data_IF_296599763557
#
_entry.id   IF_296599763557
#
_cell.length_a   1.000
_cell.length_b   1.000
_cell.length_c   1.000
_cell.angle_alpha   90.00
_cell.angle_beta   90.00
_cell.angle_gamma   90.00
#
_symmetry.space_group_name_H-M   'P 1'
#
loop_
_entity.id
_entity.type
_entity.pdbx_description
1 polymer ?
#
# COMPACT_ATOMS: atom_id res chain seq x y z
N UNK A 1 45.72 -52.51 -11.96
CA UNK A 1 43.67 -52.31 -11.14
C UNK A 1 43.36 -51.23 -10.75
N UNK A 2 42.11 -51.14 -11.54
CA UNK A 2 41.42 -49.93 -11.88
C UNK A 2 40.61 -49.64 -11.28
N UNK A 3 40.72 -48.55 -10.03
CA UNK A 3 39.45 -48.37 -9.27
C UNK A 3 38.33 -47.61 -9.99
N UNK A 4 37.55 -48.45 -10.23
CA UNK A 4 36.40 -47.34 -11.50
C UNK A 4 35.84 -46.49 -10.26
N UNK A 5 35.46 -44.84 -9.91
CA UNK A 5 34.64 -44.51 -9.15
C UNK A 5 33.26 -44.47 -9.81
N UNK A 6 31.84 -45.06 -9.71
CA UNK A 6 30.55 -44.81 -9.83
C UNK A 6 30.59 -43.28 -9.50
N UNK A 7 30.15 -42.26 -10.00
CA UNK A 7 29.72 -41.06 -10.17
C UNK A 7 28.26 -41.46 -10.02
N UNK A 8 27.64 -40.89 -8.50
CA UNK A 8 26.13 -41.22 -8.19
C UNK A 8 25.74 -40.14 -8.82
N UNK A 9 24.92 -40.19 -10.15
CA UNK A 9 23.87 -39.44 -10.79
C UNK A 9 22.70 -38.89 -9.28
N UNK A 10 23.39 -37.64 -8.65
CA UNK A 10 22.18 -36.86 -7.52
C UNK A 10 20.92 -36.39 -9.16
N UNK A 11 20.19 -36.99 -8.55
CA UNK A 11 18.65 -36.40 -9.48
C UNK A 11 18.60 -35.11 -8.72
N UNK A 12 18.38 -34.01 -9.38
CA UNK A 12 18.37 -32.55 -8.83
C UNK A 12 16.65 -32.90 -9.07
N UNK A 13 16.09 -33.18 -8.04
CA UNK A 13 14.55 -32.54 -7.32
C UNK A 13 14.69 -31.40 -7.92
N UNK A 14 13.64 -31.63 -8.93
CA UNK A 14 13.45 -29.99 -9.66
C UNK A 14 12.25 -30.11 -8.33
N UNK A 15 12.51 -28.66 -8.12
CA UNK A 15 11.37 -28.16 -7.06
C UNK A 15 10.44 -27.37 -7.69
N UNK A 16 9.29 -28.53 -8.35
CA UNK A 16 7.94 -27.85 -9.28
C UNK A 16 7.75 -26.30 -8.10
N UNK A 17 7.65 -25.06 -8.70
CA UNK A 17 7.13 -23.76 -8.01
C UNK A 17 6.18 -24.64 -7.16
N UNK A 18 5.62 -24.03 -5.99
CA UNK A 18 4.35 -24.52 -5.28
C UNK A 18 3.39 -24.14 -6.62
N UNK A 19 2.36 -25.17 -7.22
CA UNK A 19 1.51 -24.48 -7.66
C UNK A 19 0.73 -23.24 -6.87
N UNK A 20 0.65 -22.01 -7.25
CA UNK A 20 -0.32 -21.19 -6.75
C UNK A 20 -1.33 -21.87 -6.63
N UNK A 21 -1.97 -21.76 -5.06
CA UNK A 21 -3.36 -22.36 -4.99
C UNK A 21 -4.24 -21.50 -5.31
N UNK A 22 -4.43 -22.92 -6.36
CA UNK A 22 -5.92 -22.37 -7.38
C UNK A 22 -7.16 -21.58 -6.20
N UNK A 23 -7.47 -20.57 -6.81
CA UNK A 23 -8.18 -19.52 -5.60
C UNK A 23 -8.80 -20.27 -5.13
N UNK A 24 -8.96 -20.20 -3.68
CA UNK A 24 -10.43 -21.35 -2.99
C UNK A 24 -11.12 -20.63 -2.54
N UNK A 25 -12.28 -20.68 -2.90
CA UNK A 25 -13.55 -19.99 -3.67
C UNK A 25 -14.23 -19.67 -2.00
N UNK A 26 -14.39 -19.96 -0.75
CA UNK A 26 -14.01 -19.66 0.19
C UNK A 26 -13.05 -18.46 1.08
N UNK A 27 -12.08 -17.78 0.59
CA UNK A 27 -11.08 -16.90 1.26
C UNK A 27 -11.93 -15.43 1.08
N UNK A 28 -12.61 -14.77 2.67
CA UNK A 28 -12.75 -14.00 2.66
C UNK A 28 -12.13 -12.71 1.76
N UNK A 29 -11.39 -12.66 1.64
CA UNK A 29 -10.71 -11.45 0.25
C UNK A 29 -11.59 -11.62 -0.78
N UNK A 30 -11.51 -13.15 -1.58
CA UNK A 30 -12.56 -13.42 -2.33
C UNK A 30 -13.71 -13.06 -2.69
N UNK A 31 -14.27 -13.25 -1.54
CA UNK A 31 -15.83 -13.23 -1.00
C UNK A 31 -15.50 -11.54 -1.40
N UNK A 32 -15.61 -10.81 -0.62
CA UNK A 32 -15.26 -9.42 -0.68
C UNK A 32 -15.13 -8.54 -1.80
N UNK A 33 -14.10 -9.07 -3.02
CA UNK A 33 -13.91 -8.17 -4.12
C UNK A 33 -14.59 -8.83 -5.17
N UNK A 34 -15.35 -10.33 -4.96
CA UNK A 34 -16.47 -10.48 -5.72
C UNK A 34 -17.75 -9.82 -5.32
N UNK A 35 -18.14 -9.16 -4.53
CA UNK A 35 -19.42 -9.10 -4.15
C UNK A 35 -19.48 -7.58 -3.81
N UNK A 36 -17.92 -6.82 -4.31
CA UNK A 36 -18.17 -5.30 -3.88
C UNK A 36 -17.47 -5.01 -5.61
N UNK A 37 -17.23 -6.07 -6.83
CA UNK A 37 -17.36 -5.72 -8.13
C UNK A 37 -18.50 -5.91 -8.23
N UNK A 38 -19.29 -6.67 -7.91
CA UNK A 38 -21.12 -7.03 -8.36
C UNK A 38 -21.54 -5.63 -7.32
N UNK A 39 -21.05 -5.15 -7.19
CA UNK A 39 -21.99 -4.11 -6.35
C UNK A 39 -21.80 -2.91 -6.99
N UNK A 40 -20.22 -2.57 -7.59
CA UNK A 40 -20.06 -1.41 -8.34
C UNK A 40 -20.67 -1.59 -9.60
N UNK A 41 -20.83 -2.83 -10.33
CA UNK A 41 -21.54 -2.99 -11.63
C UNK A 41 -23.21 -2.93 -11.25
N UNK A 42 -23.63 -3.14 -9.71
CA UNK A 42 -24.85 -3.06 -10.09
C UNK A 42 -25.21 -0.97 -9.99
N UNK A 43 -23.92 -0.55 -9.33
CA UNK A 43 -24.50 1.05 -9.32
C UNK A 43 -24.19 1.67 -10.99
N UNK A 44 -23.21 0.39 -12.22
CA UNK A 44 -22.83 1.46 -12.96
C UNK A 44 -21.44 2.08 -12.40
N UNK A 45 -20.91 2.03 -11.60
CA UNK A 45 -19.83 2.63 -11.23
C UNK A 45 -18.56 1.46 -11.94
N UNK A 46 -17.26 1.91 -12.79
CA UNK A 46 -16.59 1.46 -12.78
C UNK A 46 -14.74 1.08 -11.54
N UNK A 47 -14.95 2.32 -10.27
CA UNK A 47 -14.26 2.09 -9.42
C UNK A 47 -14.35 2.56 -8.41
N UNK A 48 -14.34 1.95 -7.10
CA UNK A 48 -14.26 2.44 -6.10
C UNK A 48 -13.28 1.49 -4.67
N UNK A 49 -13.64 2.45 -3.26
CA UNK A 49 -12.65 1.29 -2.27
C UNK A 49 -13.48 1.59 -1.10
N UNK A 50 -12.35 1.13 -0.28
CA UNK A 50 -12.96 1.34 0.74
C UNK A 50 -11.54 2.17 2.04
N UNK A 51 -11.74 3.29 2.62
CA UNK A 51 -10.88 4.29 3.16
C UNK A 51 -10.74 3.94 4.67
N UNK A 52 -10.60 3.15 5.17
CA UNK A 52 -10.63 2.86 6.73
C UNK A 52 -9.58 3.46 7.70
N UNK A 53 -9.94 4.36 8.69
CA UNK A 53 -8.86 5.46 9.72
C UNK A 53 -8.32 4.26 10.10
N UNK A 54 -6.87 4.50 10.02
CA UNK A 54 -5.68 3.91 10.63
C UNK A 54 -5.24 4.32 11.70
N UNK A 55 -4.98 5.48 12.01
CA UNK A 55 -5.17 6.36 13.21
C UNK A 55 -5.68 7.52 13.09
N UNK A 56 -5.64 8.49 14.24
CA UNK A 56 -6.46 9.18 14.41
C UNK A 56 -6.17 10.33 13.26
N UNK A 57 -5.56 10.73 12.71
CA UNK A 57 -4.83 11.25 11.76
C UNK A 57 -4.93 10.86 10.63
N UNK A 58 -5.39 10.01 9.84
CA UNK A 58 -5.32 9.15 8.49
C UNK A 58 -6.29 8.20 7.91
N UNK A 59 -6.95 8.08 6.86
CA UNK A 59 -7.91 7.49 6.14
C UNK A 59 -7.11 6.63 5.26
N UNK A 60 -6.51 5.23 5.48
CA UNK A 60 -5.89 4.63 4.37
C UNK A 60 -6.80 4.22 3.16
N UNK A 61 -6.22 3.68 2.17
CA UNK A 61 -6.95 3.23 0.96
C UNK A 61 -6.64 1.96 0.90
N UNK A 62 -7.60 0.94 1.90
CA UNK A 62 -7.20 -0.95 2.06
C UNK A 62 -7.62 -1.52 1.51
N UNK A 63 -8.61 -0.89 0.62
CA UNK A 63 -9.07 -2.41 -0.40
C UNK A 63 -10.01 -1.13 -1.53
N UNK A 64 -9.69 -2.06 -2.99
CA UNK A 64 -10.10 -1.01 -3.96
C UNK A 64 -10.60 -1.96 -5.48
N UNK A 65 -11.25 -1.64 -6.05
CA UNK A 65 -11.71 -2.57 -7.42
C UNK A 65 -11.46 -1.30 -8.41
N UNK A 66 -10.86 -1.44 -9.82
CA UNK A 66 -10.91 -1.00 -11.00
C UNK A 66 -9.73 0.64 -10.64
N UNK A 67 -9.34 1.00 -9.44
CA UNK A 67 -8.53 2.05 -9.37
C UNK A 67 -7.10 1.70 -9.57
N UNK A 68 -6.39 2.43 -10.24
CA UNK A 68 -5.20 2.51 -9.82
C UNK A 68 -4.43 2.22 -9.50
N UNK A 69 -3.06 1.11 -9.75
CA UNK A 69 -2.14 1.03 -8.80
C UNK A 69 -1.38 2.24 -7.69
N UNK A 70 -1.15 3.33 -8.51
CA UNK A 70 -0.81 4.69 -7.94
C UNK A 70 -1.15 5.13 -6.93
N UNK A 71 -2.42 5.35 -7.06
CA UNK A 71 -4.17 5.47 -6.31
C UNK A 71 -3.79 4.47 -5.02
N UNK A 72 -3.98 3.40 -5.42
CA UNK A 72 -3.93 2.91 -4.47
C UNK A 72 -3.03 2.65 -3.10
N UNK A 73 -1.67 2.68 -4.02
CA UNK A 73 -0.71 2.87 -2.93
C UNK A 73 -0.12 4.38 -2.13
N UNK A 74 -0.93 5.55 -2.88
CA UNK A 74 -0.92 7.13 -2.38
C UNK A 74 -1.91 7.10 -1.67
N UNK A 75 -3.03 6.59 -1.76
CA UNK A 75 -4.21 7.26 -1.33
C UNK A 75 -4.29 6.91 0.29
N UNK A 76 -3.74 7.84 0.97
CA UNK A 76 -3.75 8.16 2.64
C UNK A 76 -3.92 9.64 2.48
N UNK A 77 -5.69 9.30 3.07
CA UNK A 77 -6.13 11.00 3.48
C UNK A 77 -6.01 11.67 4.88
N UNK A 78 -5.81 12.64 4.41
CA UNK A 78 -5.90 13.52 5.89
C UNK A 78 -6.84 13.52 6.92
N UNK A 79 -7.39 12.76 8.11
CA UNK A 79 -8.54 13.34 8.65
C UNK A 79 -8.92 14.45 8.52
N UNK A 80 -8.34 15.58 9.01
CA UNK A 80 -9.09 16.93 8.45
C UNK A 80 -9.96 17.26 7.27
N UNK A 81 -8.74 16.54 6.43
CA UNK A 81 -9.40 16.49 4.90
C UNK A 81 -11.28 16.39 4.94
N UNK A 82 -11.02 15.13 5.55
CA UNK A 82 -12.46 14.11 5.34
C UNK A 82 -13.51 14.97 6.43
N UNK A 83 -13.17 15.35 7.55
CA UNK A 83 -14.11 16.21 8.67
C UNK A 83 -14.38 17.58 7.82
N UNK A 84 -13.87 18.26 6.99
CA UNK A 84 -13.82 19.18 6.23
C UNK A 84 -15.06 19.41 4.75
N UNK A 85 -15.42 18.00 4.83
CA UNK A 85 -16.35 17.91 3.93
C UNK A 85 -17.83 17.80 4.73
N UNK A 86 -18.69 18.55 4.23
CA UNK A 86 -20.00 19.21 4.67
C UNK A 86 -20.76 17.62 3.92
N UNK A 87 -21.65 16.97 5.27
CA UNK A 87 -22.24 15.59 4.78
C UNK A 87 -23.63 16.08 4.42
N UNK A 88 -24.35 15.35 3.28
CA UNK A 88 -25.32 15.50 2.82
C UNK A 88 -26.44 14.82 3.42
N UNK A 89 -27.25 14.12 3.16
CA UNK A 89 -28.25 13.40 3.57
C UNK A 89 -27.10 12.14 3.92
N UNK A 90 -27.70 11.34 5.30
CA UNK A 90 -27.47 10.38 5.91
C UNK A 90 -26.16 10.13 5.61
N UNK A 91 -25.18 10.55 6.16
CA UNK A 91 -23.65 10.66 5.61
C UNK A 91 -22.46 10.28 4.44
N UNK A 92 -23.71 11.11 3.82
CA UNK A 92 -23.33 10.75 2.42
C UNK A 92 -22.22 12.08 1.85
N UNK A 93 -21.44 12.49 1.32
CA UNK A 93 -20.48 13.06 0.77
C UNK A 93 -20.67 13.16 -0.59
N UNK A 94 -20.52 14.13 -1.42
CA UNK A 94 -20.29 14.50 -2.89
C UNK A 94 -19.19 15.02 -3.23
N UNK A 95 -18.44 14.87 -3.65
CA UNK A 95 -16.89 15.58 -3.58
C UNK A 95 -16.84 15.96 -5.13
N UNK A 96 -17.14 17.14 -5.50
CA UNK A 96 -16.46 17.73 -7.14
C UNK A 96 -16.12 19.04 -6.40
N UNK A 97 -14.99 19.48 -7.97
CA UNK A 97 -14.59 20.35 -8.33
C UNK A 97 -13.46 20.92 -6.94
N UNK A 98 -13.63 21.93 -6.12
CA UNK A 98 -13.38 22.32 -5.01
C UNK A 98 -12.75 21.46 -4.35
N UNK A 99 -13.48 20.18 -4.10
CA UNK A 99 -13.23 19.21 -2.81
C UNK A 99 -12.64 18.21 -3.24
N UNK A 100 -12.44 17.98 -4.99
CA UNK A 100 -11.13 17.38 -5.38
C UNK A 100 -10.22 17.91 -5.46
N UNK A 101 -9.90 18.99 -5.66
CA UNK A 101 -8.69 19.77 -5.28
C UNK A 101 -8.23 19.51 -4.56
N UNK A 102 -9.03 19.47 -3.15
CA UNK A 102 -8.03 19.18 -1.89
C UNK A 102 -7.06 17.52 -1.65
N UNK A 103 -7.73 16.77 -2.65
CA UNK A 103 -7.28 15.19 -2.66
C UNK A 103 -6.49 14.94 -3.39
N UNK A 104 -6.37 15.78 -4.64
CA UNK A 104 -5.25 15.64 -5.99
C UNK A 104 -4.28 14.95 -5.66
N UNK A 105 -3.79 15.13 -5.00
CA UNK A 105 -2.35 14.46 -4.41
C UNK A 105 -2.26 12.65 -4.10
N UNK A 106 -3.03 12.65 -3.49
CA UNK A 106 -3.57 11.26 -3.36
C UNK A 106 -4.24 10.45 -4.29
N UNK A 107 -4.35 11.25 -5.26
CA UNK A 107 -4.57 10.03 -6.89
C UNK A 107 -3.22 10.27 -7.94
N UNK A 108 -3.27 9.20 -8.36
CA UNK A 108 -2.29 9.24 -9.84
C UNK A 108 -2.79 9.95 -10.42
N UNK A 109 -2.05 11.52 -11.25
CA UNK A 109 -2.47 12.40 -12.29
C UNK A 109 -3.50 11.93 -13.45
N UNK A 110 -3.35 10.38 -14.01
CA UNK A 110 -4.44 10.07 -15.09
C UNK A 110 -5.32 9.97 -14.20
N UNK A 111 -5.50 9.15 -13.32
CA UNK A 111 -6.71 9.17 -12.47
C UNK A 111 -7.67 10.25 -12.31
N UNK A 112 -6.93 10.80 -11.47
CA UNK A 112 -7.70 12.50 -11.02
C UNK A 112 -7.70 13.12 -12.00
N UNK A 113 -7.42 13.04 -13.22
CA UNK A 113 -7.93 13.48 -14.75
C UNK A 113 -8.88 12.98 -15.43
N UNK A 114 -9.61 12.10 -15.02
CA UNK A 114 -10.41 11.16 -15.04
C UNK A 114 -11.62 11.10 -14.16
N UNK A 115 -11.64 11.45 -13.23
CA UNK A 115 -12.65 12.08 -11.73
C UNK A 115 -13.53 13.04 -12.28
N UNK A 116 -14.72 12.99 -12.30
CA UNK A 116 -15.76 14.12 -12.64
C UNK A 116 -16.43 14.09 -10.69
N UNK A 117 -16.66 12.89 -10.19
CA UNK A 117 -17.05 13.38 -8.87
C UNK A 117 -16.73 11.97 -7.96
N UNK A 118 -16.43 12.43 -7.04
CA UNK A 118 -16.13 11.47 -5.81
C UNK A 118 -17.45 11.25 -4.96
N UNK A 119 -17.97 9.85 -4.87
CA UNK A 119 -19.29 10.00 -3.87
C UNK A 119 -18.41 8.87 -2.77
N UNK A 120 -18.93 10.04 -1.26
CA UNK A 120 -18.45 9.13 -0.13
C UNK A 120 -19.72 8.54 1.02
N UNK A 121 -19.60 7.61 0.99
CA UNK A 121 -20.87 7.16 2.71
C UNK A 121 -19.71 6.96 3.40
N UNK A 122 -20.24 7.57 4.54
CA UNK A 122 -19.51 6.83 6.38
C UNK A 122 -20.24 5.63 6.66
N UNK A 123 -19.23 4.78 6.73
CA UNK A 123 -19.44 3.50 7.46
C UNK A 123 -18.79 3.43 8.87
N UNK A 124 -19.85 2.77 10.18
CA UNK A 124 -19.26 2.49 11.46
C UNK A 124 -18.53 3.95 11.67
N UNK A 125 -19.93 4.94 12.15
CA UNK A 125 -19.66 5.93 12.65
C UNK A 125 -18.26 6.76 11.98
N UNK A 126 -18.09 7.10 10.77
CA UNK A 126 -16.46 7.57 10.30
C UNK A 126 -15.74 6.82 10.29
N UNK A 127 -15.66 6.00 11.01
CA UNK A 127 -14.55 4.65 11.06
C UNK A 127 -13.45 3.98 9.73
N UNK A 128 -14.91 4.25 8.40
CA UNK A 128 -14.53 3.99 7.53
C UNK A 128 -15.44 4.56 6.22
N UNK A 129 -15.12 4.77 5.22
CA UNK A 129 -15.55 5.74 3.93
C UNK A 129 -15.47 4.45 2.74
N UNK A 130 -16.86 3.70 1.92
CA UNK A 130 -17.20 3.35 1.36
C UNK A 130 -17.00 4.65 0.45
N UNK A 131 -15.97 5.02 -0.81
CA UNK A 131 -15.69 5.98 -1.76
C UNK A 131 -15.60 5.11 -3.59
N UNK A 132 -17.01 5.92 -3.74
CA UNK A 132 -16.97 5.58 -5.90
C UNK A 132 -16.87 6.98 -6.52
N UNK A 133 -15.55 6.30 -7.80
CA UNK A 133 -15.77 7.29 -8.42
C UNK A 133 -16.11 7.41 -9.65
N UNK A 134 -16.55 8.43 -9.83
CA UNK A 134 -17.15 8.19 -11.16
C UNK A 134 -16.27 9.02 -12.19
N UNK A 135 -16.96 8.49 -13.49
CA UNK A 135 -15.60 9.01 -14.52
C UNK A 135 -16.19 10.51 -15.57
N UNK A 136 -15.54 10.94 -15.86
CA UNK A 136 -16.38 12.14 -17.19
C UNK A 136 -17.17 11.45 -17.88
N UNK A 137 -16.57 10.20 -18.19
CA UNK A 137 -17.74 9.37 -19.19
C UNK A 137 -18.76 9.22 -18.64
N UNK A 138 -18.98 9.19 -17.38
CA UNK A 138 -20.35 8.86 -16.40
C UNK A 138 -21.68 10.03 -16.18
N UNK A 139 -20.84 10.89 -16.70
CA UNK A 139 -21.37 12.33 -16.50
C UNK A 139 -22.54 12.24 -17.32
N UNK A 140 -23.13 11.98 -18.29
CA UNK A 140 -24.03 11.68 -19.12
C UNK A 140 -25.05 10.64 -18.77
N UNK A 141 -24.49 10.36 -17.55
CA UNK A 141 -26.01 9.23 -17.22
C UNK A 141 -26.43 9.51 -16.10
N UNK A 142 -27.63 8.72 -15.81
CA UNK A 142 -28.83 9.37 -14.96
C UNK A 142 -28.44 9.72 -13.86
N UNK A 143 -28.80 10.08 -13.00
CA UNK A 143 -28.65 10.58 -11.40
C UNK A 143 -28.26 9.44 -10.52
N UNK A 144 -27.52 9.48 -9.94
CA UNK A 144 -26.57 8.59 -9.11
C UNK A 144 -28.00 8.11 -8.10
N UNK A 145 -28.25 6.70 -8.13
CA UNK A 145 -29.64 6.39 -7.51
C UNK A 145 -28.91 6.08 -5.65
N UNK A 146 -28.97 6.53 -4.84
CA UNK A 146 -28.57 7.07 -3.60
C UNK A 146 -29.58 5.81 -2.87
N UNK A 147 -31.00 5.25 -2.98
CA UNK A 147 -31.46 4.49 -2.61
C UNK A 147 -31.40 2.72 -2.63
N UNK A 148 -30.37 2.52 -4.12
CA UNK A 148 -29.91 1.58 -4.97
C UNK A 148 -28.47 1.46 -4.07
N UNK A 149 -27.80 2.40 -3.99
CA UNK A 149 -26.55 2.23 -3.61
C UNK A 149 -26.52 1.86 -1.97
N UNK A 150 -27.38 2.86 -1.22
CA UNK A 150 -27.52 1.65 0.31
C UNK A 150 -27.84 0.42 0.06
N UNK A 151 -28.92 -0.37 -0.43
CA UNK A 151 -29.47 -1.22 -0.45
C UNK A 151 -28.50 -2.17 -0.96
N UNK A 152 -27.26 -2.25 -1.87
CA UNK A 152 -26.38 -2.58 -2.71
C UNK A 152 -25.06 -2.88 -1.39
N UNK A 153 -25.14 -1.41 -0.52
CA UNK A 153 -24.15 -1.81 0.64
C UNK A 153 -24.13 -2.12 1.30
N UNK A 154 -25.39 -2.29 2.21
CA UNK A 154 -26.06 -3.21 3.11
C UNK A 154 -25.85 -4.76 2.85
N UNK A 155 -26.03 -5.86 1.28
CA UNK A 155 -25.56 -6.61 0.83
C UNK A 155 -24.31 -6.85 1.02
N UNK A 156 -23.37 -5.78 0.94
CA UNK A 156 -22.10 -6.46 0.47
C UNK A 156 -21.06 -5.89 2.20
N UNK A 157 -21.70 -5.06 2.65
CA UNK A 157 -20.75 -4.89 4.63
C UNK A 157 -20.68 -6.26 4.91
N UNK A 158 -21.90 -7.44 4.86
CA UNK A 158 -20.83 -8.31 5.83
C UNK A 158 -19.59 -8.69 5.45
N UNK A 159 -19.18 -8.95 4.53
CA UNK A 159 -18.36 -9.43 3.30
C UNK A 159 -17.05 -8.31 3.30
N UNK A 160 -17.28 -7.39 3.90
CA UNK A 160 -16.24 -5.93 4.07
C UNK A 160 -15.92 -6.13 5.58
N UNK A 161 -16.80 -6.16 6.26
CA UNK A 161 -16.77 -6.84 7.70
C UNK A 161 -15.72 -7.60 7.80
N UNK A 162 -15.84 -8.62 7.12
CA UNK A 162 -14.40 -10.15 7.57
C UNK A 162 -13.29 -9.52 6.82
N UNK A 163 -13.46 -8.61 5.84
CA UNK A 163 -12.07 -8.28 5.25
C UNK A 163 -11.38 -7.45 6.61
N UNK A 164 -11.95 -6.74 6.80
CA UNK A 164 -11.60 -5.46 8.07
C UNK A 164 -10.80 -6.33 9.22
N UNK A 165 -11.42 -7.16 9.14
CA UNK A 165 -10.78 -7.74 11.02
C UNK A 165 -9.32 -8.51 9.87
N UNK A 166 -9.25 -8.89 9.27
CA UNK A 166 -8.03 -9.75 8.59
C UNK A 166 -7.01 -8.45 8.41
N UNK A 167 -7.52 -6.99 7.62
CA UNK A 167 -6.70 -5.96 7.18
C UNK A 167 -6.18 -5.08 8.76
N UNK A 168 -6.70 -5.08 9.39
CA UNK A 168 -6.72 -4.76 10.79
C UNK A 168 -5.33 -5.64 11.47
N UNK A 169 -6.13 -6.95 11.62
CA UNK A 169 -4.45 -7.76 12.00
C UNK A 169 -3.17 -7.68 11.32
N UNK A 170 -3.40 -7.56 10.06
CA UNK A 170 -2.44 -7.87 9.63
C UNK A 170 -1.55 -6.66 8.78
N UNK A 171 -2.30 -5.58 9.25
CA UNK A 171 -1.81 -4.10 8.61
C UNK A 171 -0.40 -3.59 9.32
N UNK A 172 0.58 -2.69 8.34
CA UNK A 172 1.46 -2.08 9.13
C UNK A 172 1.39 -0.92 10.57
N UNK A 173 1.83 -1.10 10.96
CA UNK A 173 2.16 -0.52 12.46
C UNK A 173 1.97 0.81 12.21
N UNK A 174 3.00 1.32 11.41
CA UNK A 174 3.52 2.66 10.49
C UNK A 174 2.84 2.91 9.18
N UNK A 175 2.38 4.45 8.94
CA UNK A 175 1.94 4.59 7.42
C UNK A 175 3.62 4.29 6.46
N UNK A 176 2.96 3.60 5.97
CA UNK A 176 4.96 4.25 4.83
C UNK A 176 4.61 4.65 3.63
N UNK A 177 3.71 5.22 3.32
CA UNK A 177 2.93 6.74 2.52
C UNK A 177 2.97 7.90 3.29
N UNK A 178 4.01 8.63 2.71
CA UNK A 178 3.40 9.89 3.36
C UNK A 178 3.38 10.92 1.94
N UNK A 179 2.66 11.55 2.11
CA UNK A 179 2.53 12.96 1.21
C UNK A 179 3.83 13.47 0.92
N UNK A 180 4.21 14.28 -0.31
CA UNK A 180 5.31 14.83 -0.41
C UNK A 180 5.53 15.69 0.29
N UNK A 181 4.90 16.57 0.78
CA UNK A 181 5.39 17.57 2.26
C UNK A 181 5.75 17.08 3.23
N UNK A 182 4.93 15.90 3.54
CA UNK A 182 5.67 15.28 5.37
C UNK A 182 6.86 14.75 4.68
N UNK A 183 7.02 14.09 3.57
CA UNK A 183 8.55 13.51 3.13
C UNK A 183 9.57 14.76 3.47
N UNK A 184 9.36 15.72 2.70
CA UNK A 184 10.17 16.61 2.69
C UNK A 184 10.65 17.20 4.51
N UNK A 185 9.43 17.34 4.90
CA UNK A 185 9.68 17.87 6.70
C UNK A 185 10.23 17.27 7.44
N UNK A 186 10.06 15.77 7.23
CA UNK A 186 10.83 14.70 7.73
C UNK A 186 12.88 14.87 7.91
N UNK A 187 12.96 14.61 6.16
CA UNK A 187 13.57 15.35 5.99
C UNK A 187 14.73 16.15 6.38
N UNK A 188 13.89 17.63 5.94
CA UNK A 188 14.66 18.71 6.83
C UNK A 188 14.72 18.93 8.29
N UNK A 189 13.70 18.26 9.34
CA UNK A 189 13.55 17.89 10.56
C UNK A 189 15.12 16.95 10.82
N UNK A 190 15.39 15.83 10.08
CA UNK A 190 16.62 15.33 10.38
C UNK A 190 18.07 16.03 10.10
N UNK A 191 18.03 16.71 8.94
CA UNK A 191 19.01 17.27 8.65
C UNK A 191 19.34 18.60 9.81
N UNK A 192 18.57 19.12 10.13
CA UNK A 192 18.38 20.33 10.91
C UNK A 192 19.55 20.11 12.26
N UNK A 193 18.91 18.58 12.92
CA UNK A 193 19.68 18.41 14.12
C UNK A 193 21.08 17.57 13.36
N UNK A 194 21.45 17.80 12.18
CA UNK A 194 23.37 17.40 11.93
C UNK A 194 23.43 16.04 11.89
N UNK A 195 21.67 15.67 11.35
CA UNK A 195 21.79 14.14 10.68
C UNK A 195 22.46 13.95 9.45
N UNK A 196 22.90 12.50 9.40
CA UNK A 196 23.04 12.18 7.47
C UNK A 196 22.12 11.49 7.25
N UNK A 197 21.68 11.11 6.56
CA UNK A 197 20.46 10.57 5.59
C UNK A 197 21.52 9.40 4.88
N UNK A 198 20.85 8.27 5.58
CA UNK A 198 21.49 6.79 5.01
C UNK A 198 20.43 6.25 3.93
N UNK A 199 21.06 5.92 2.74
CA UNK A 199 19.83 5.63 1.63
C UNK A 199 19.48 3.97 1.85
N UNK A 200 18.96 3.67 1.49
CA UNK A 200 18.48 2.06 1.43
C UNK A 200 17.31 1.87 0.80
N UNK A 201 17.42 1.08 0.00
CA UNK A 201 16.29 0.37 -1.13
C UNK A 201 15.99 -0.57 -1.04
N UNK A 202 15.02 -1.87 -0.18
CA UNK A 202 14.98 -2.79 -0.02
C UNK A 202 13.76 -3.65 -1.29
N UNK A 203 13.99 -4.39 -1.57
CA UNK A 203 13.37 -4.79 -3.21
C UNK A 203 12.45 -6.16 -2.69
N UNK A 204 11.28 -6.69 -2.58
CA UNK A 204 10.35 -7.28 -2.43
C UNK A 204 9.67 -8.44 -3.74
N UNK A 205 10.35 -7.81 -4.86
CA UNK A 205 9.92 -8.19 -6.45
C UNK A 205 10.32 -9.62 -6.46
N UNK A 206 11.35 -10.65 -5.44
CA UNK A 206 11.34 -12.43 -5.86
C UNK A 206 10.79 -12.99 -5.04
N UNK A 207 9.74 -11.94 -4.44
CA UNK A 207 9.14 -12.80 -3.05
C UNK A 207 7.35 -12.45 -3.44
N UNK A 208 7.44 -11.20 -4.07
CA UNK A 208 5.64 -10.65 -4.18
C UNK A 208 6.34 -9.93 -5.91
N UNK A 209 6.13 -10.82 -7.11
CA UNK A 209 6.93 -10.37 -8.24
C UNK A 209 5.30 -9.49 -8.61
N UNK A 210 4.13 -9.40 -8.62
CA UNK A 210 2.90 -9.05 -8.76
C UNK A 210 1.90 -8.98 -7.85
N UNK A 211 2.19 -7.37 -7.17
CA UNK A 211 1.35 -6.80 -6.18
C UNK A 211 -0.16 -7.01 -6.23
N UNK A 212 -0.98 -7.08 -7.44
CA UNK A 212 -2.24 -7.36 -7.89
C UNK A 212 -2.51 -8.40 -7.44
N UNK A 213 -2.05 -9.67 -7.99
CA UNK A 213 -2.11 -10.76 -7.82
C UNK A 213 -1.81 -11.24 -5.90
N UNK A 214 -1.15 -10.09 -5.26
CA UNK A 214 -0.76 -10.46 -3.44
C UNK A 214 -2.17 -10.05 -3.39
N UNK A 215 -2.82 -8.94 -3.22
CA UNK A 215 -4.40 -8.62 -3.26
C UNK A 215 -5.15 -10.07 -3.33
N UNK A 216 -4.95 -11.12 -4.28
CA UNK A 216 -5.99 -12.11 -4.05
C UNK A 216 -5.45 -13.19 -3.01
N UNK A 217 -4.23 -12.85 -2.90
CA UNK A 217 -4.28 -14.29 -2.02
C UNK A 217 -3.53 -13.74 -0.50
N UNK A 218 -4.49 -14.29 0.29
CA UNK A 218 -4.66 -13.92 1.64
C UNK A 218 -3.28 -14.24 2.64
N UNK A 219 -3.10 -15.24 2.35
CA UNK A 219 -1.40 -15.75 3.01
C UNK A 219 -0.31 -14.88 2.74
N UNK A 220 -0.64 -14.74 1.60
CA UNK A 220 0.85 -13.85 0.76
C UNK A 220 0.75 -12.39 1.06
N UNK A 221 -0.56 -11.68 1.61
CA UNK A 221 -0.13 -10.65 1.65
C UNK A 221 -0.20 -10.27 3.28
N UNK A 222 -0.43 -11.30 4.24
CA UNK A 222 -0.41 -11.11 5.32
C UNK A 222 1.20 -11.33 5.75
N UNK A 223 1.50 -12.69 4.67
CA UNK A 223 3.61 -12.15 5.10
C UNK A 223 4.20 -11.09 4.15
N UNK A 224 3.66 -10.24 3.48
CA UNK A 224 3.85 -8.87 3.00
C UNK A 224 4.03 -8.42 3.66
N UNK A 225 2.67 -7.58 4.42
CA UNK A 225 3.00 -6.82 5.65
C UNK A 225 3.71 -7.16 7.02
N UNK A 226 3.35 -8.42 7.24
CA UNK A 226 4.52 -9.03 8.48
C UNK A 226 5.88 -8.82 7.64
N UNK A 227 6.19 -9.08 6.88
CA UNK A 227 7.81 -8.45 6.96
C UNK A 227 8.06 -7.32 6.89
N UNK A 228 7.26 -6.54 6.09
CA UNK A 228 7.44 -4.68 6.04
C UNK A 228 7.39 -3.89 7.33
N UNK A 229 6.13 -4.58 8.29
CA UNK A 229 5.99 -4.11 9.71
C UNK A 229 7.14 -4.53 10.80
N UNK A 230 8.16 -5.61 10.07
CA UNK A 230 9.17 -6.37 10.76
C UNK A 230 10.28 -5.48 10.77
N UNK A 231 10.52 -4.90 9.57
CA UNK A 231 11.78 -3.88 9.47
C UNK A 231 10.94 -2.50 9.35
N UNK A 232 10.12 -2.09 9.34
CA UNK A 232 9.95 -0.64 10.30
C UNK A 232 9.90 -0.82 11.46
N UNK A 233 9.90 -1.97 12.15
CA UNK A 233 9.91 -1.81 13.84
C UNK A 233 11.57 -2.02 13.97
N UNK A 234 11.84 -2.81 13.09
CA UNK A 234 13.90 -2.97 13.13
C UNK A 234 14.33 -1.64 13.30
N UNK A 235 13.70 -0.73 12.10
CA UNK A 235 14.38 0.49 11.76
C UNK A 235 14.54 1.82 12.72
N UNK A 236 13.10 1.56 13.41
CA UNK A 236 12.90 2.44 14.37
C UNK A 236 11.85 3.40 14.32
N UNK A 237 11.43 4.54 14.98
CA UNK A 237 10.39 5.64 14.75
C UNK A 237 10.98 6.44 13.90
N UNK A 238 12.65 7.05 14.07
CA UNK A 238 12.92 8.18 13.73
C UNK A 238 13.43 8.43 12.80
N UNK A 239 13.42 7.16 12.12
CA UNK A 239 13.49 6.69 10.70
C UNK A 239 12.74 6.56 9.96
N UNK A 240 12.53 6.39 8.37
CA UNK A 240 11.53 6.94 7.55
C UNK A 240 11.42 6.43 6.32
N UNK A 241 10.50 5.46 6.17
CA UNK A 241 10.69 4.23 4.93
C UNK A 241 9.18 4.67 4.06
N UNK A 242 9.41 4.33 2.57
CA UNK A 242 7.98 4.64 2.15
C UNK A 242 7.84 3.59 0.94
N UNK A 243 6.74 3.04 0.42
CA UNK A 243 6.87 2.17 0.15
C UNK A 243 6.59 2.49 -1.79
N UNK A 244 7.55 2.10 -2.57
CA UNK A 244 7.23 2.48 -3.94
C UNK A 244 6.15 1.30 -5.10
N UNK A 245 6.42 2.03 -5.85
CA UNK A 245 5.24 1.32 -6.92
C UNK A 245 5.93 -0.18 -7.84
N UNK A 246 7.29 -0.01 -7.23
CA UNK A 246 8.18 -0.93 -8.09
C UNK A 246 8.29 -2.43 -7.08
N UNK A 247 7.42 -2.25 -5.93
CA UNK A 247 7.31 -3.02 -5.02
C UNK A 247 8.65 -3.11 -3.81
N UNK A 248 9.49 -1.72 -4.07
CA UNK A 248 10.41 -1.78 -3.21
C UNK A 248 10.23 -0.91 -1.80
N UNK A 249 10.91 -1.02 -1.04
CA UNK A 249 10.95 -0.03 0.25
C UNK A 249 12.24 0.68 0.33
N UNK A 250 11.58 2.26 -0.05
CA UNK A 250 12.73 3.19 0.13
C UNK A 250 13.03 3.63 1.31
N UNK A 251 13.89 4.02 1.58
CA UNK A 251 14.23 3.70 3.25
C UNK A 251 15.47 4.81 3.39
N UNK A 252 14.95 6.03 4.27
CA UNK A 252 16.13 6.48 5.06
C UNK A 252 16.64 7.22 6.23
N UNK A 253 17.39 6.31 6.73
CA UNK A 253 18.11 6.01 8.41
C UNK A 253 19.07 7.35 8.41
N UNK A 254 18.71 8.14 9.49
CA UNK A 254 18.98 9.41 10.04
C UNK A 254 19.77 8.82 11.19
N UNK A 255 21.25 8.89 11.00
CA UNK A 255 22.16 9.08 11.87
C UNK A 255 23.17 10.55 12.37
N UNK A 256 24.02 11.07 13.54
CA UNK A 256 24.55 11.87 13.67
C UNK A 256 26.13 11.37 13.58
N UNK A 257 26.04 10.01 13.36
CA UNK A 257 27.24 9.30 13.46
C UNK A 257 27.84 8.32 12.06
N UNK A 258 28.95 8.40 11.64
CA UNK A 258 29.45 7.12 10.45
C UNK A 258 28.43 5.88 10.82
N UNK A 259 27.24 5.55 10.22
CA UNK A 259 26.63 4.27 10.42
C UNK A 259 27.08 3.12 9.89
N UNK A 260 27.55 2.16 10.58
CA UNK A 260 28.01 0.88 9.53
C UNK A 260 26.44 0.08 9.03
N UNK A 261 27.02 0.40 7.73
CA UNK A 261 25.24 0.23 7.15
C UNK A 261 25.39 -1.25 7.21
N UNK A 262 26.38 -1.89 6.69
CA UNK A 262 26.69 -3.47 6.40
C UNK A 262 26.08 -3.86 8.04
N UNK A 263 26.29 -3.68 8.58
CA UNK A 263 26.46 -4.55 9.99
C UNK A 263 24.67 -3.98 10.55
N UNK A 264 24.37 -2.77 10.12
CA UNK A 264 22.60 -2.02 10.15
C UNK A 264 22.08 -3.46 9.67
N UNK A 265 22.09 -3.46 7.95
CA UNK A 265 21.37 -4.77 7.02
C UNK A 265 22.08 -6.12 7.55
N UNK A 266 22.86 -6.86 7.93
CA UNK A 266 22.90 -7.70 8.49
C UNK A 266 21.86 -8.05 9.72
N UNK A 267 22.04 -7.18 10.40
CA UNK A 267 21.03 -7.24 11.27
C UNK A 267 19.42 -7.51 11.51
N UNK A 268 19.06 -6.52 10.28
CA UNK A 268 17.98 -6.70 9.79
C UNK A 268 17.65 -7.81 9.36
N UNK A 269 18.86 -8.67 8.22
CA UNK A 269 18.76 -10.03 7.80
C UNK A 269 18.39 -10.88 8.76
N UNK A 270 19.38 -10.88 9.48
CA UNK A 270 19.12 -12.06 11.10
C UNK A 270 17.84 -11.95 11.47
N UNK A 271 17.57 -10.56 11.62
CA UNK A 271 16.33 -10.52 12.56
C UNK A 271 15.06 -11.38 11.55
N UNK A 272 14.87 -11.35 10.47
CA UNK A 272 14.40 -11.70 9.36
C UNK A 272 14.51 -13.44 9.35
N UNK A 273 15.50 -13.55 9.05
CA UNK A 273 15.79 -14.97 8.70
C UNK A 273 15.38 -15.80 10.00
N UNK A 274 15.62 -15.61 10.82
CA UNK A 274 15.27 -15.97 12.45
C UNK A 274 13.51 -16.36 12.32
N UNK A 275 12.76 -15.25 11.93
CA UNK A 275 11.40 -15.38 12.15
C UNK A 275 11.05 -16.15 10.39
N UNK A 276 11.20 -15.61 9.58
CA UNK A 276 10.68 -15.90 8.58
C UNK A 276 11.55 -16.99 7.06
N UNK A 277 12.42 -17.65 7.71
CA UNK A 277 13.82 -18.53 7.20
C UNK A 277 14.54 -18.02 5.97
N UNK A 278 15.70 -18.58 5.58
CA UNK A 278 16.74 -18.34 5.13
C UNK A 278 16.28 -18.74 3.32
N UNK A 279 14.59 -19.18 3.04
CA UNK A 279 14.27 -19.06 1.82
C UNK A 279 13.93 -18.15 1.28
N UNK A 280 12.91 -17.85 2.39
CA UNK A 280 12.29 -16.30 2.11
C UNK A 280 13.51 -14.98 2.02
N UNK A 281 14.05 -14.67 3.20
CA UNK A 281 14.83 -13.75 3.38
C UNK A 281 16.28 -13.50 2.32
N UNK A 282 16.49 -14.30 2.29
CA UNK A 282 17.56 -15.03 0.26
C UNK A 282 16.73 -13.86 -0.81
N UNK A 283 15.90 -13.61 -0.60
CA UNK A 283 14.98 -13.02 -2.04
C UNK A 283 14.80 -11.29 -1.34
N UNK A 284 15.34 -11.48 -0.16
CA UNK A 284 14.90 -9.74 -0.27
C UNK A 284 16.09 -9.09 -0.13
N UNK A 285 15.79 -7.96 -1.56
CA UNK A 285 17.35 -7.47 -1.89
C UNK A 285 17.20 -5.83 -0.88
N UNK A 286 18.79 -5.83 0.05
CA UNK A 286 18.65 -4.81 0.65
C UNK A 286 19.95 -4.06 -0.21
N UNK A 287 19.68 -2.88 -1.14
CA UNK A 287 21.04 -1.87 -1.50
C UNK A 287 20.81 -0.44 -0.84
N UNK A 288 22.57 -0.50 -0.34
CA UNK A 288 22.75 0.58 0.08
C UNK A 288 23.10 1.91 -1.14
N UNK A 289 22.40 2.89 -1.15
CA UNK A 289 22.48 3.75 -2.19
C UNK A 289 23.84 4.57 -2.06
N UNK A 290 23.96 4.98 -0.93
CA UNK A 290 25.24 5.79 -0.52
C UNK A 290 24.47 6.73 0.98
N UNK A 291 25.07 7.81 1.36
CA UNK A 291 24.83 9.24 2.06
C UNK A 291 24.75 10.08 1.96
N UNK A 292 23.89 11.02 2.30
CA UNK A 292 23.48 12.38 1.68
C UNK A 292 23.42 13.39 3.45
N UNK A 293 24.03 14.87 3.12
CA UNK A 293 23.36 15.72 3.92
C UNK A 293 22.62 16.59 3.15
N UNK A 294 22.65 16.52 1.54
CA UNK A 294 21.88 17.82 0.09
C UNK A 294 20.41 16.59 0.32
N UNK A 295 19.42 17.73 0.89
CA UNK A 295 18.16 17.78 0.92
C UNK A 295 17.58 17.21 -0.83
N UNK A 296 18.21 18.02 -1.64
CA UNK A 296 17.77 17.78 -3.15
C UNK A 296 18.40 16.34 -3.48
N UNK A 297 19.73 15.43 -3.09
CA UNK A 297 20.11 14.17 -3.42
C UNK A 297 19.00 13.48 -2.82
N UNK A 298 18.52 13.57 -1.31
CA UNK A 298 17.81 12.82 -1.20
C UNK A 298 16.47 12.88 -1.37
N UNK A 299 15.62 14.02 -1.87
CA UNK A 299 14.75 13.77 -2.46
C UNK A 299 14.62 13.09 -3.49
N UNK A 300 15.94 13.25 -4.64
CA UNK A 300 15.49 13.02 -5.87
C UNK A 300 16.10 11.13 -5.49
N UNK A 301 16.19 10.63 -4.63
CA UNK A 301 16.05 8.96 -4.18
C UNK A 301 14.93 8.79 -3.99
N UNK A 302 14.22 9.81 -2.73
CA UNK A 302 12.31 9.33 -3.17
C UNK A 302 11.78 9.98 -4.11
N UNK A 303 12.54 10.25 -5.61
CA UNK A 303 11.75 11.22 -6.30
C UNK A 303 11.25 9.88 -7.17
N UNK A 304 11.48 8.21 -7.20
CA UNK A 304 10.78 7.06 -7.79
C UNK A 304 9.41 7.04 -6.97
N UNK A 305 9.40 7.19 -5.98
CA UNK A 305 8.15 7.03 -4.66
C UNK A 305 7.33 8.23 -4.77
N UNK A 306 8.13 9.49 -5.18
CA UNK A 306 7.45 11.15 -5.02
C UNK A 306 6.26 11.51 -6.36
N UNK A 307 6.79 10.55 -7.19
CA UNK A 307 6.70 10.98 -8.70
C UNK A 307 5.44 11.74 -9.25
N UNK A 308 5.64 13.40 -8.61
CA UNK A 308 4.86 14.12 -9.49
C UNK A 308 5.36 14.12 -10.60
N UNK A 309 4.41 13.73 -11.43
CA UNK A 309 4.63 13.64 -13.33
C UNK A 309 3.96 15.06 -13.24
N UNK A 310 4.33 16.24 -12.32
CA UNK A 310 4.22 17.50 -13.17
C UNK A 310 5.30 18.33 -14.07
N UNK A 311 4.98 17.59 -14.88
CA UNK A 311 5.57 18.19 -16.31
C UNK A 311 4.15 18.61 -17.28
#
# INVERSE_FOLDING_TARGET
MGLRQKAETVSIKTYRSPKVPTERPHSPFFAAKNNFQALLKNLHIEKGGFLIKTNEDFYNLCFAAGVDITTFHRCMIPSSIIEGFEAKQNNRYSLTNKDLSSIKNFFSSQEYISISEIILFSIEEAKSFLFLIKSQKDVYREAFDFEKADKQIGKFLPYYEQYKQIIEMTRPVYPFQYGTDTIILKIKSALNINNTAHLLKIAFFHIFPDTVKLQCDLNSLELYYSIINKILNLMGKSNMAILGMDNCLYASIFSSETLPIDIYTQKITASLTKIYGEDICSKILMDYTGSSKNINEIKTFFKAVINDKTS
#
